data_IF_146844955516
#
_entry.id   IF_146844955516
#
_cell.length_a   1.000
_cell.length_b   1.000
_cell.length_c   1.000
_cell.angle_alpha   90.00
_cell.angle_beta   90.00
_cell.angle_gamma   90.00
#
_symmetry.space_group_name_H-M   'P 1'
#
loop_
_entity.id
_entity.type
_entity.pdbx_description
1 polymer ?
#
# COMPACT_ATOMS: atom_id res chain seq x y z
N UNK A 1 -6.86 24.27 -21.74
CA UNK A 1 -6.94 24.62 -23.44
C UNK A 1 -8.47 23.60 -23.41
N UNK A 2 -9.44 24.61 -24.44
CA UNK A 2 -10.72 23.47 -24.89
C UNK A 2 -10.28 22.90 -25.76
N UNK A 3 -11.80 21.29 -26.23
CA UNK A 3 -11.06 20.90 -27.24
C UNK A 3 -11.26 21.77 -28.73
N UNK A 4 -12.17 22.33 -28.53
CA UNK A 4 -12.35 23.47 -29.96
C UNK A 4 -10.92 24.19 -30.09
N UNK A 5 -10.02 24.65 -29.31
CA UNK A 5 -9.03 25.48 -29.29
C UNK A 5 -8.01 23.82 -30.07
N UNK A 6 -7.86 23.19 -29.66
CA UNK A 6 -7.05 21.75 -29.94
C UNK A 6 -7.76 21.04 -31.45
N UNK A 7 -8.80 21.09 -31.41
CA UNK A 7 -8.97 20.33 -32.69
C UNK A 7 -8.75 21.31 -33.89
N UNK A 8 -8.41 22.75 -33.79
CA UNK A 8 -8.24 24.11 -34.49
C UNK A 8 -6.77 23.59 -35.08
N UNK A 9 -5.88 23.28 -33.91
CA UNK A 9 -4.82 23.66 -34.18
C UNK A 9 -3.43 22.13 -33.65
N UNK A 10 -4.08 21.32 -33.84
CA UNK A 10 -3.83 19.87 -33.74
C UNK A 10 -4.29 18.60 -34.30
N UNK A 11 -5.21 18.73 -35.05
CA UNK A 11 -5.32 17.92 -36.05
C UNK A 11 -4.37 16.75 -36.33
N UNK A 12 -2.82 17.03 -36.93
CA UNK A 12 -2.22 16.25 -37.26
C UNK A 12 -1.08 15.40 -36.20
N UNK A 13 -2.05 15.76 -34.99
CA UNK A 13 -1.39 15.16 -33.44
C UNK A 13 -2.25 14.12 -33.30
N UNK A 14 -1.62 12.95 -32.48
CA UNK A 14 -2.64 12.26 -31.19
C UNK A 14 -2.53 12.61 -30.26
N UNK A 15 -3.95 11.96 -29.91
CA UNK A 15 -4.31 12.09 -27.96
C UNK A 15 -3.63 11.16 -27.56
N UNK A 16 -2.87 11.98 -26.45
CA UNK A 16 -2.08 10.66 -25.49
C UNK A 16 -3.14 11.35 -24.28
N UNK A 17 -3.67 9.63 -23.56
CA UNK A 17 -3.70 9.52 -22.31
C UNK A 17 -2.44 9.17 -21.32
N UNK A 18 -2.63 10.32 -20.19
CA UNK A 18 -0.93 10.25 -19.92
C UNK A 18 -0.78 8.83 -18.94
N UNK A 19 0.37 7.80 -19.14
CA UNK A 19 0.60 6.55 -18.32
C UNK A 19 -0.47 6.10 -17.35
N UNK A 20 0.25 7.05 -16.28
CA UNK A 20 -0.07 6.99 -14.87
C UNK A 20 -1.99 7.63 -15.00
N UNK A 21 -2.32 7.67 -15.91
CA UNK A 21 -4.21 8.38 -15.59
C UNK A 21 -4.54 6.58 -16.38
N UNK A 22 -5.50 5.67 -15.40
CA UNK A 22 -5.63 4.52 -16.09
C UNK A 22 -7.34 4.40 -16.38
N UNK A 23 -7.74 4.03 -17.37
CA UNK A 23 -8.95 4.30 -17.70
C UNK A 23 -9.07 2.43 -17.74
N UNK A 24 -10.44 2.45 -16.58
CA UNK A 24 -11.21 1.17 -16.51
C UNK A 24 -12.91 1.44 -16.21
N UNK A 25 -13.17 0.18 -17.51
CA UNK A 25 -14.25 -0.14 -17.87
C UNK A 25 -15.18 -0.62 -17.14
N UNK A 26 -16.13 0.11 -16.73
CA UNK A 26 -17.40 -0.42 -15.84
C UNK A 26 -18.38 -0.43 -16.55
N UNK A 27 -19.43 -0.77 -15.67
CA UNK A 27 -20.69 -1.70 -16.18
C UNK A 27 -22.18 -0.43 -16.32
N UNK A 28 -21.88 0.44 -15.54
CA UNK A 28 -22.68 1.65 -15.12
C UNK A 28 -21.89 2.90 -15.18
N UNK A 29 -21.21 3.07 -15.17
CA UNK A 29 -20.24 4.06 -15.44
C UNK A 29 -18.64 3.83 -15.70
N UNK A 30 -18.02 4.27 -16.48
CA UNK A 30 -16.14 4.16 -16.56
C UNK A 30 -15.68 5.10 -15.54
N UNK A 31 -14.29 4.76 -15.54
CA UNK A 31 -13.52 5.96 -14.43
C UNK A 31 -11.91 5.95 -14.99
N UNK A 32 -11.49 6.84 -14.83
CA UNK A 32 -9.89 7.05 -15.01
C UNK A 32 -9.23 7.44 -13.98
N UNK A 33 -8.34 6.64 -13.03
CA UNK A 33 -7.47 6.61 -11.87
C UNK A 33 -6.30 7.58 -12.55
N UNK A 34 -6.34 8.63 -11.83
CA UNK A 34 -5.06 9.18 -11.44
C UNK A 34 -3.40 8.62 -10.34
N UNK A 35 -3.32 7.84 -10.88
CA UNK A 35 -2.16 7.41 -10.07
C UNK A 35 -1.47 8.05 -9.04
N UNK A 36 -0.94 9.57 -9.94
CA UNK A 36 0.14 10.45 -9.38
C UNK A 36 -0.67 11.35 -8.14
N UNK A 37 -2.23 11.84 -8.82
CA UNK A 37 -2.99 12.56 -8.09
C UNK A 37 -3.61 11.97 -7.12
N UNK A 38 -3.78 10.64 -7.49
CA UNK A 38 -4.75 9.89 -6.45
C UNK A 38 -6.19 10.04 -6.13
N UNK A 39 -6.76 10.30 -7.67
CA UNK A 39 -8.41 11.15 -7.82
C UNK A 39 -8.55 9.73 -8.68
N UNK A 40 -10.25 9.67 -8.92
CA UNK A 40 -10.86 8.45 -10.08
C UNK A 40 -11.99 9.58 -9.82
N UNK A 41 -11.93 9.54 -11.54
CA UNK A 41 -13.05 10.33 -12.00
C UNK A 41 -13.76 9.64 -13.16
N UNK A 42 -15.28 9.96 -12.95
CA UNK A 42 -16.29 9.16 -13.28
C UNK A 42 -16.66 9.54 -14.62
N UNK A 43 -16.67 8.57 -15.96
CA UNK A 43 -17.18 9.21 -16.81
C UNK A 43 -18.48 7.81 -17.26
N UNK A 44 -19.33 8.80 -18.61
CA UNK A 44 -20.30 7.60 -19.17
C UNK A 44 -19.81 6.89 -19.79
N UNK A 45 -19.95 5.38 -19.69
CA UNK A 45 -19.14 3.93 -20.41
C UNK A 45 -19.43 4.19 -21.84
N UNK A 46 -20.14 5.15 -22.42
CA UNK A 46 -20.76 5.09 -23.70
C UNK A 46 -19.02 5.56 -24.20
N UNK A 47 -18.74 6.57 -23.86
CA UNK A 47 -17.35 7.28 -24.30
C UNK A 47 -15.91 6.11 -24.54
N UNK A 48 -16.19 4.86 -23.50
CA UNK A 48 -14.78 4.16 -23.07
C UNK A 48 -14.11 3.74 -24.69
N UNK A 49 -14.83 3.45 -25.82
CA UNK A 49 -14.29 3.14 -26.99
C UNK A 49 -13.57 4.22 -27.54
N UNK A 50 -13.28 5.21 -27.15
CA UNK A 50 -12.57 6.14 -27.10
C UNK A 50 -11.13 6.24 -27.48
N UNK A 51 -10.57 5.36 -26.47
CA UNK A 51 -9.67 5.49 -25.79
C UNK A 51 -8.76 4.51 -26.77
N UNK A 52 -9.42 3.42 -27.55
CA UNK A 52 -8.65 2.65 -28.43
C UNK A 52 -8.22 3.40 -29.79
N UNK A 53 -8.39 4.81 -29.86
CA UNK A 53 -8.28 4.96 -31.03
C UNK A 53 -7.44 6.45 -30.32
N UNK A 54 -6.89 6.75 -29.52
CA UNK A 54 -6.23 7.03 -28.98
C UNK A 54 -4.38 6.59 -29.23
N UNK A 55 -3.79 7.50 -29.00
CA UNK A 55 -1.80 6.54 -29.57
C UNK A 55 -2.08 6.24 -31.14
N UNK A 56 -3.32 5.67 -31.98
CA UNK A 56 -3.23 4.61 -33.28
C UNK A 56 -3.81 5.99 -33.80
N UNK A 57 -4.29 6.61 -33.79
CA UNK A 57 -4.80 7.81 -34.84
C UNK A 57 -4.74 8.75 -34.46
N UNK A 58 -4.68 9.72 -35.40
CA UNK A 58 -4.45 11.43 -36.09
C UNK A 58 -5.62 11.85 -35.43
N UNK A 59 -5.72 13.05 -34.80
CA UNK A 59 -7.20 13.88 -34.18
C UNK A 59 -8.00 13.59 -35.79
N UNK A 60 -7.29 14.38 -36.77
CA UNK A 60 -7.88 14.37 -37.86
C UNK A 60 -8.29 12.97 -38.69
N UNK A 61 -8.10 11.74 -38.31
CA UNK A 61 -8.52 10.70 -38.58
C UNK A 61 -9.64 10.40 -38.20
N UNK A 62 -10.02 10.32 -36.82
CA UNK A 62 -10.76 10.20 -35.59
C UNK A 62 -12.09 10.90 -35.98
N UNK A 63 -11.88 12.17 -36.25
CA UNK A 63 -12.99 12.88 -36.89
C UNK A 63 -13.80 12.91 -37.85
N UNK A 64 -12.13 12.13 -38.94
CA UNK A 64 -13.35 11.39 -40.07
C UNK A 64 -14.18 10.82 -40.52
N UNK A 65 -14.09 9.91 -39.45
CA UNK A 65 -14.37 8.66 -39.24
C UNK A 65 -15.72 8.66 -38.19
N UNK A 66 -15.97 9.47 -37.23
CA UNK A 66 -17.17 9.61 -36.75
C UNK A 66 -18.26 9.93 -37.41
N UNK A 67 -19.40 9.20 -37.00
CA UNK A 67 -21.11 9.88 -37.68
C UNK A 67 -20.98 11.52 -36.51
N UNK A 68 -21.85 12.21 -37.41
CA UNK A 68 -21.90 13.22 -36.51
C UNK A 68 -22.60 13.13 -35.11
N UNK A 69 -23.02 12.46 -34.66
CA UNK A 69 -23.69 12.31 -33.26
C UNK A 69 -22.14 11.93 -32.36
N UNK A 70 -21.93 11.10 -33.00
CA UNK A 70 -20.41 10.42 -32.20
C UNK A 70 -18.96 11.48 -32.25
N UNK A 71 -19.30 12.48 -33.10
CA UNK A 71 -18.50 13.73 -33.25
C UNK A 71 -18.56 14.99 -31.84
N UNK A 72 -19.96 14.82 -31.64
CA UNK A 72 -20.07 15.90 -30.45
C UNK A 72 -19.93 15.20 -29.24
N UNK A 73 -20.19 13.72 -29.06
CA UNK A 73 -19.64 13.15 -27.78
C UNK A 73 -18.14 12.65 -27.84
N UNK A 74 -17.68 12.90 -29.18
CA UNK A 74 -16.02 12.94 -28.55
C UNK A 74 -15.92 14.02 -28.55
N UNK A 75 -15.82 15.35 -28.86
CA UNK A 75 -15.38 16.93 -28.33
C UNK A 75 -16.11 16.75 -26.81
N UNK A 76 -17.49 16.42 -26.42
CA UNK A 76 -17.65 16.60 -25.07
C UNK A 76 -16.64 15.70 -24.17
N UNK A 77 -16.10 14.60 -24.44
CA UNK A 77 -15.49 13.85 -23.52
C UNK A 77 -14.14 14.18 -23.88
N UNK A 78 -13.41 14.83 -24.96
CA UNK A 78 -12.23 15.31 -24.91
C UNK A 78 -12.19 16.48 -23.78
N UNK A 79 -12.82 17.53 -24.12
CA UNK A 79 -13.03 18.55 -23.04
C UNK A 79 -13.16 18.17 -22.07
N UNK A 80 -13.77 17.51 -20.98
CA UNK A 80 -13.37 16.42 -19.94
C UNK A 80 -12.49 15.75 -19.86
N UNK A 81 -11.41 15.87 -20.57
CA UNK A 81 -10.33 15.20 -20.38
C UNK A 81 -8.74 15.84 -20.43
N UNK A 82 -9.52 16.88 -21.06
CA UNK A 82 -8.42 18.51 -21.02
C UNK A 82 -8.85 18.92 -19.58
N UNK A 83 -9.75 19.42 -19.40
CA UNK A 83 -10.21 19.63 -18.21
C UNK A 83 -9.85 19.35 -16.92
N UNK A 84 -9.52 18.01 -16.91
CA UNK A 84 -9.24 17.26 -15.85
C UNK A 84 -7.32 16.96 -15.92
N UNK A 85 -6.71 17.33 -16.94
CA UNK A 85 -5.43 17.43 -17.42
C UNK A 85 -5.17 15.84 -17.90
N UNK A 86 -5.91 14.50 -17.96
CA UNK A 86 -5.48 13.35 -18.21
C UNK A 86 -4.92 13.07 -19.76
N UNK A 87 -5.42 14.50 -20.49
CA UNK A 87 -4.27 13.93 -21.89
C UNK A 87 -3.83 14.94 -22.22
N UNK A 88 -2.60 15.06 -23.31
CA UNK A 88 -2.14 15.90 -24.00
C UNK A 88 -2.33 15.40 -25.39
N UNK A 89 -1.54 16.81 -26.26
CA UNK A 89 -1.39 16.02 -27.77
C UNK A 89 0.17 15.87 -28.63
N UNK A 90 0.39 14.92 -29.03
CA UNK A 90 1.73 14.21 -29.13
C UNK A 90 1.67 14.03 -30.72
N UNK A 91 3.09 14.45 -31.28
CA UNK A 91 3.46 14.01 -32.93
C UNK A 91 3.94 12.44 -32.84
N UNK A 92 4.54 12.09 -31.93
CA UNK A 92 5.00 10.48 -31.69
C UNK A 92 4.20 10.12 -30.01
N UNK A 93 3.34 9.26 -30.47
CA UNK A 93 2.79 8.72 -29.18
C UNK A 93 3.79 7.70 -28.60
N UNK A 94 4.79 6.81 -29.66
CA UNK A 94 6.22 6.60 -29.03
C UNK A 94 7.03 6.92 -27.82
N UNK A 95 7.16 8.30 -27.66
CA UNK A 95 8.00 9.27 -27.14
C UNK A 95 7.47 9.11 -25.80
N UNK A 96 6.66 8.16 -25.85
CA UNK A 96 6.19 8.13 -24.05
C UNK A 96 5.60 7.12 -24.02
N UNK A 97 6.53 5.44 -23.73
CA UNK A 97 6.23 4.51 -23.56
C UNK A 97 4.93 4.05 -22.79
N UNK A 98 4.27 3.24 -22.47
CA UNK A 98 3.49 2.66 -21.03
C UNK A 98 3.96 2.24 -20.20
N UNK A 99 3.58 2.54 -18.96
CA UNK A 99 4.03 1.84 -17.37
C UNK A 99 4.12 0.67 -17.40
N UNK A 100 5.02 -0.36 -17.36
CA UNK A 100 5.61 -1.22 -17.41
C UNK A 100 4.31 -2.18 -16.37
N UNK A 101 3.54 -2.97 -16.34
CA UNK A 101 2.75 -3.68 -15.61
C UNK A 101 3.54 -4.82 -14.58
N UNK A 102 4.74 -5.11 -15.02
CA UNK A 102 5.69 -5.90 -14.17
C UNK A 102 5.76 -5.25 -12.60
N UNK A 103 5.34 -5.70 -11.76
CA UNK A 103 6.05 -5.62 -10.28
C UNK A 103 7.31 -6.07 -10.47
N UNK A 104 8.28 -5.02 -10.39
CA UNK A 104 10.11 -5.62 -10.21
C UNK A 104 10.38 -5.27 -8.62
N UNK A 105 10.55 -6.45 -8.04
CA UNK A 105 11.05 -7.06 -6.93
C UNK A 105 12.26 -7.69 -6.63
N UNK A 106 13.28 -7.37 -5.23
CA UNK A 106 14.60 -8.16 -5.42
C UNK A 106 13.87 -9.46 -4.62
N UNK A 107 12.84 -9.75 -4.55
CA UNK A 107 12.35 -10.99 -3.49
C UNK A 107 11.25 -11.61 -4.24
N UNK A 108 11.41 -13.14 -3.77
CA UNK A 108 10.11 -13.49 -4.03
C UNK A 108 8.92 -13.82 -3.90
N UNK A 109 8.97 -13.41 -2.19
CA UNK A 109 7.95 -12.87 -1.09
C UNK A 109 8.42 -11.56 -0.33
N UNK A 110 7.51 -10.80 -0.17
CA UNK A 110 8.32 -9.71 0.79
C UNK A 110 8.05 -10.12 1.99
N UNK A 111 6.53 -10.46 2.70
CA UNK A 111 6.03 -10.82 4.45
C UNK A 111 6.12 -11.94 4.47
N UNK A 112 6.18 -12.49 5.53
CA UNK A 112 5.93 -13.80 6.28
C UNK A 112 5.27 -13.55 7.51
N UNK A 113 4.14 -14.32 8.13
CA UNK A 113 3.57 -14.68 9.03
C UNK A 113 4.20 -16.05 10.15
N UNK A 114 4.38 -16.24 11.32
CA UNK A 114 4.48 -16.86 11.85
C UNK A 114 3.50 -17.11 13.11
N UNK A 115 2.71 -17.68 13.20
CA UNK A 115 1.65 -18.41 14.27
C UNK A 115 1.84 -19.69 15.18
N UNK A 116 1.82 -19.19 16.13
CA UNK A 116 2.74 -19.85 17.34
C UNK A 116 1.56 -20.57 18.57
N UNK A 117 1.09 -21.82 18.20
CA UNK A 117 -0.24 -22.19 19.11
C UNK A 117 0.50 -23.06 20.11
N UNK A 118 0.33 -24.69 19.22
CA UNK A 118 0.82 -25.73 20.69
C UNK A 118 2.12 -26.52 20.65
N UNK A 119 3.10 -25.39 19.53
CA UNK A 119 4.42 -26.34 19.27
C UNK A 119 5.50 -25.46 19.16
N UNK A 120 6.25 -25.50 19.76
CA UNK A 120 7.85 -24.47 18.79
C UNK A 120 7.83 -25.01 17.47
N UNK A 121 8.67 -23.74 16.88
CA UNK A 121 8.87 -23.86 15.50
C UNK A 121 9.82 -24.11 15.25
N UNK A 122 11.12 -24.57 14.72
CA UNK A 122 12.64 -24.33 14.34
C UNK A 122 12.67 -22.91 13.50
N UNK A 123 12.83 -21.57 14.59
CA UNK A 123 12.96 -20.51 14.18
C UNK A 123 13.93 -20.37 12.93
N UNK A 124 15.45 -21.15 13.08
CA UNK A 124 16.56 -21.09 12.54
C UNK A 124 16.14 -21.66 10.95
N UNK A 125 15.35 -22.24 10.81
CA UNK A 125 15.30 -22.72 9.41
C UNK A 125 14.46 -22.07 8.94
N UNK A 126 13.40 -21.63 9.44
CA UNK A 126 12.32 -20.73 9.11
C UNK A 126 12.84 -19.52 8.51
N UNK A 127 13.97 -18.75 9.33
CA UNK A 127 14.52 -17.49 8.79
C UNK A 127 15.71 -18.12 8.18
N UNK A 128 16.43 -18.95 7.49
CA UNK A 128 16.96 -19.09 6.89
C UNK A 128 16.30 -19.37 5.39
N UNK A 129 14.99 -20.13 5.31
CA UNK A 129 14.48 -20.37 4.19
C UNK A 129 13.91 -18.91 3.56
N UNK A 130 13.66 -17.91 4.79
CA UNK A 130 12.95 -16.67 4.04
C UNK A 130 13.73 -15.80 3.72
N UNK A 131 15.07 -15.76 4.12
CA UNK A 131 16.04 -15.04 3.16
C UNK A 131 16.25 -15.73 1.99
N UNK A 132 16.29 -17.00 1.77
CA UNK A 132 16.37 -17.50 0.17
C UNK A 132 15.33 -17.00 -0.33
N UNK A 133 14.49 -16.80 -0.18
CA UNK A 133 13.53 -16.06 -0.39
C UNK A 133 13.05 -14.61 -0.86
N UNK A 134 14.25 -13.92 -0.26
CA UNK A 134 15.05 -12.41 -0.30
C UNK A 134 13.40 -11.75 0.88
N UNK A 135 12.71 -12.70 1.31
CA UNK A 135 11.70 -11.81 2.86
C UNK A 135 12.18 -10.87 3.56
N UNK A 136 10.96 -9.72 3.22
CA UNK A 136 12.11 -8.51 4.53
C UNK A 136 11.39 -7.71 5.65
N UNK A 137 10.25 -9.04 5.58
CA UNK A 137 9.32 -8.65 7.10
C UNK A 137 8.28 -9.50 7.43
N UNK A 138 8.83 -9.93 8.62
CA UNK A 138 8.06 -10.93 9.54
C UNK A 138 7.10 -10.60 10.64
N UNK A 139 6.22 -11.26 10.73
CA UNK A 139 5.56 -11.21 11.65
C UNK A 139 5.04 -12.52 12.84
N UNK A 140 5.54 -12.55 14.06
CA UNK A 140 4.93 -14.36 14.67
C UNK A 140 3.87 -13.58 15.98
N UNK A 141 3.16 -14.18 15.57
CA UNK A 141 1.43 -14.27 16.25
C UNK A 141 1.62 -15.58 17.23
N UNK A 142 1.43 -15.16 18.46
CA UNK A 142 1.57 -16.65 19.57
C UNK A 142 0.31 -16.30 20.43
N UNK A 143 -0.47 -17.49 19.92
CA UNK A 143 -1.73 -17.64 20.67
C UNK A 143 -2.22 -18.37 22.04
N UNK A 144 -0.67 -18.39 22.53
CA UNK A 144 -0.36 -19.16 23.87
C UNK A 144 0.86 -18.68 24.25
N UNK A 145 1.33 -18.77 25.53
CA UNK A 145 2.75 -18.68 26.32
C UNK A 145 3.85 -19.42 25.92
N UNK A 146 3.65 -19.98 24.58
CA UNK A 146 4.63 -21.05 24.36
C UNK A 146 5.82 -20.36 23.72
N UNK A 147 5.28 -19.07 23.17
CA UNK A 147 6.39 -18.26 22.61
C UNK A 147 6.39 -16.47 23.09
N UNK A 148 7.18 -16.20 23.75
CA UNK A 148 7.40 -15.24 25.14
C UNK A 148 8.31 -14.09 24.24
N UNK A 149 8.78 -13.07 25.47
CA UNK A 149 9.21 -11.93 25.21
C UNK A 149 11.02 -12.81 24.73
N UNK A 150 11.43 -13.87 25.35
CA UNK A 150 12.53 -14.64 25.48
C UNK A 150 13.14 -14.67 24.03
N UNK A 151 11.93 -16.01 23.37
CA UNK A 151 12.08 -16.50 22.15
C UNK A 151 11.88 -15.22 21.27
N UNK A 152 11.23 -13.68 21.27
CA UNK A 152 11.29 -12.96 20.63
C UNK A 152 12.49 -12.53 20.08
N UNK A 153 13.32 -12.54 21.76
CA UNK A 153 14.72 -11.66 21.10
C UNK A 153 15.33 -12.70 21.05
N UNK A 154 15.31 -14.03 20.87
CA UNK A 154 16.51 -15.11 19.86
C UNK A 154 15.95 -14.63 18.76
N UNK A 155 14.49 -14.77 18.41
CA UNK A 155 14.12 -14.58 16.70
C UNK A 155 14.67 -13.31 15.85
N UNK A 156 14.53 -12.71 17.42
CA UNK A 156 15.16 -10.92 16.46
C UNK A 156 16.98 -10.92 16.18
N UNK A 157 17.43 -12.04 17.03
CA UNK A 157 18.53 -12.51 16.70
C UNK A 157 18.99 -12.64 15.60
N UNK A 158 17.99 -13.76 15.49
CA UNK A 158 18.23 -14.83 13.93
C UNK A 158 18.30 -13.72 12.95
N UNK A 159 17.42 -12.73 12.79
CA UNK A 159 16.76 -12.13 11.76
C UNK A 159 18.06 -10.84 11.47
N UNK A 160 18.65 -10.26 12.51
CA UNK A 160 19.77 -9.50 12.02
C UNK A 160 20.91 -9.52 10.92
N UNK A 161 20.76 -11.39 10.68
CA UNK A 161 21.76 -11.53 9.54
C UNK A 161 21.43 -12.06 8.38
N UNK A 162 20.10 -11.93 8.29
CA UNK A 162 19.07 -12.14 6.91
C UNK A 162 18.50 -11.04 6.37
N UNK A 163 17.82 -11.37 5.71
CA UNK A 163 17.30 -10.30 4.56
C UNK A 163 15.48 -9.82 5.04
N UNK A 164 15.71 -9.79 6.45
CA UNK A 164 14.08 -9.44 7.27
C UNK A 164 14.88 -8.07 7.98
N UNK A 165 14.18 -7.22 7.44
CA UNK A 165 14.35 -5.96 8.19
C UNK A 165 13.20 -4.91 9.00
N UNK A 166 12.23 -6.28 9.24
CA UNK A 166 11.50 -5.61 10.46
C UNK A 166 10.25 -6.97 10.61
N UNK A 167 10.57 -7.01 11.83
CA UNK A 167 9.90 -7.36 12.56
C UNK A 167 8.87 -7.38 14.23
N UNK A 168 7.47 -7.83 13.37
CA UNK A 168 6.60 -7.79 14.23
C UNK A 168 6.11 -8.78 15.13
N UNK A 169 5.56 -8.56 16.78
CA UNK A 169 5.12 -9.37 17.25
C UNK A 169 3.66 -9.13 18.03
N UNK A 170 2.79 -10.18 17.91
CA UNK A 170 2.05 -10.49 18.77
C UNK A 170 1.80 -11.54 19.87
N UNK A 171 2.26 -10.90 20.90
CA UNK A 171 1.87 -12.15 22.08
C UNK A 171 1.24 -12.03 23.28
N UNK A 172 1.25 -13.13 24.03
CA UNK A 172 0.37 -13.13 25.34
C UNK A 172 0.56 -12.24 26.39
N UNK A 173 0.02 -11.59 26.59
CA UNK A 173 0.83 -10.37 28.04
C UNK A 173 1.08 -11.81 29.10
N UNK A 174 2.44 -11.53 29.77
CA UNK A 174 3.10 -12.18 30.91
C UNK A 174 3.12 -11.24 31.83
N UNK A 175 1.58 -11.15 33.44
CA UNK A 175 2.35 -10.36 34.57
C UNK A 175 2.89 -10.39 35.56
N UNK A 176 3.78 -11.77 34.99
CA UNK A 176 4.97 -11.99 35.57
C UNK A 176 6.47 -11.08 35.45
N UNK A 177 6.16 -10.29 34.24
CA UNK A 177 6.85 -9.31 33.41
C UNK A 177 6.59 -7.98 33.72
N UNK A 178 7.45 -7.10 33.91
CA UNK A 178 7.32 -5.98 34.25
C UNK A 178 7.27 -4.68 32.94
N UNK A 179 6.97 -3.83 32.36
CA UNK A 179 6.91 -3.16 31.67
C UNK A 179 8.53 -2.70 30.51
N UNK A 180 9.56 -2.62 31.94
CA UNK A 180 10.98 -2.41 31.48
C UNK A 180 11.52 -3.68 31.09
N UNK A 181 11.00 -4.73 31.16
CA UNK A 181 11.73 -5.96 30.52
C UNK A 181 10.74 -5.75 29.46
N UNK A 182 10.02 -5.33 28.46
CA UNK A 182 9.22 -5.54 27.24
C UNK A 182 10.65 -4.13 26.86
N UNK A 183 10.20 -2.89 27.12
CA UNK A 183 10.91 -2.05 26.82
C UNK A 183 12.57 -2.44 26.52
N UNK A 184 13.23 -2.66 27.41
CA UNK A 184 14.35 -3.07 27.41
C UNK A 184 14.21 -4.25 26.00
N UNK A 185 13.97 -5.47 26.18
CA UNK A 185 13.89 -6.09 24.79
C UNK A 185 13.84 -5.18 23.29
N UNK A 186 12.84 -4.64 22.98
CA UNK A 186 12.27 -3.53 22.06
C UNK A 186 13.67 -2.38 21.55
N UNK A 187 14.04 -2.04 22.57
CA UNK A 187 15.14 -1.26 22.87
C UNK A 187 16.41 -1.63 22.11
N UNK A 188 16.69 -2.69 22.58
CA UNK A 188 17.80 -3.79 22.02
C UNK A 188 17.85 -4.00 20.34
N UNK A 189 16.97 -4.55 20.09
CA UNK A 189 16.47 -4.91 18.88
C UNK A 189 15.71 -4.15 17.94
N UNK A 190 16.34 -3.09 17.08
CA UNK A 190 15.94 -2.08 16.55
C UNK A 190 14.87 -2.89 15.28
N UNK A 191 15.12 -3.94 14.71
CA UNK A 191 14.41 -5.04 14.43
C UNK A 191 12.97 -4.89 14.60
N UNK A 192 13.01 -5.00 15.55
CA UNK A 192 11.49 -4.91 15.93
C UNK A 192 11.03 -3.92 15.66
N UNK A 193 9.91 -3.71 15.19
CA UNK A 193 8.96 -2.46 14.91
C UNK A 193 7.92 -2.38 15.17
N UNK A 194 7.03 -3.47 15.90
CA UNK A 194 5.61 -3.30 16.79
C UNK A 194 5.44 -4.68 17.60
N UNK A 195 5.05 -4.08 18.36
CA UNK A 195 4.81 -5.48 20.04
C UNK A 195 3.30 -4.69 20.62
N UNK A 196 2.70 -6.18 20.06
CA UNK A 196 1.13 -5.85 21.03
C UNK A 196 1.38 -6.86 21.86
N UNK A 197 0.60 -6.81 23.46
CA UNK A 197 0.20 -7.94 24.27
C UNK A 197 -1.05 -7.92 24.52
N UNK A 198 -1.40 -8.75 24.02
CA UNK A 198 -3.04 -9.04 24.03
C UNK A 198 -3.07 -10.05 25.19
N UNK A 199 -4.56 -10.36 25.73
CA UNK A 199 -5.10 -10.86 26.98
C UNK A 199 -4.37 -9.77 27.93
N UNK A 200 -4.09 -8.19 27.87
CA UNK A 200 -3.32 -7.28 29.07
C UNK A 200 -4.80 -7.77 29.93
N UNK A 201 -4.19 -6.75 31.33
CA UNK A 201 -4.89 -6.37 32.35
C UNK A 201 -6.11 -4.90 31.65
N UNK A 202 -5.56 -4.26 31.09
CA UNK A 202 -6.20 -3.22 30.58
C UNK A 202 -5.61 -2.71 29.21
N UNK A 203 -6.36 -2.13 28.51
CA UNK A 203 -5.88 -1.55 27.46
C UNK A 203 -4.50 -0.71 27.70
N UNK A 204 -3.69 -0.36 27.23
CA UNK A 204 -2.29 0.78 27.50
C UNK A 204 -1.21 0.66 26.83
N UNK A 205 -0.50 1.93 26.06
CA UNK A 205 0.46 2.10 25.88
C UNK A 205 1.66 2.36 26.43
N UNK A 206 3.09 1.52 25.97
CA UNK A 206 4.19 1.94 26.69
C UNK A 206 5.19 2.53 25.18
N UNK A 207 5.72 3.53 25.62
CA UNK A 207 6.52 4.35 24.68
C UNK A 207 7.92 3.70 24.86
N UNK A 208 8.59 3.59 23.78
CA UNK A 208 10.03 2.83 23.89
C UNK A 208 10.77 4.25 23.13
N UNK A 209 12.06 4.62 23.84
CA UNK A 209 12.50 5.77 23.54
C UNK A 209 13.64 5.36 22.55
N UNK A 210 14.40 5.60 21.36
CA UNK A 210 15.05 5.61 20.53
C UNK A 210 16.22 6.64 20.49
N UNK A 211 17.38 6.49 21.64
CA UNK A 211 18.30 7.75 21.18
C UNK A 211 19.08 8.25 21.78
N UNK A 212 20.60 8.76 21.25
CA UNK A 212 21.83 8.49 21.85
C UNK A 212 21.48 9.64 23.17
N UNK A 213 22.47 9.36 24.32
CA UNK A 213 22.74 10.22 25.66
C UNK A 213 22.94 11.01 25.38
N UNK A 214 22.37 12.54 25.45
CA UNK A 214 22.84 14.05 24.80
C UNK A 214 22.52 14.51 23.94
N UNK A 215 21.36 13.99 22.24
CA UNK A 215 21.07 15.11 21.57
C UNK A 215 19.96 15.43 21.27
N UNK A 216 19.32 16.59 20.90
CA UNK A 216 17.91 17.10 20.77
C UNK A 216 17.06 16.08 19.88
N UNK A 217 17.62 14.88 19.45
CA UNK A 217 17.00 14.14 18.19
C UNK A 217 16.51 12.92 19.48
N UNK A 218 15.39 13.50 20.00
CA UNK A 218 14.34 12.27 20.47
C UNK A 218 13.31 11.93 19.12
N UNK A 219 14.04 11.22 18.63
CA UNK A 219 12.84 11.05 17.39
C UNK A 219 12.79 9.91 16.37
N UNK A 220 12.75 8.78 17.15
CA UNK A 220 12.23 7.74 16.86
C UNK A 220 11.34 6.76 18.41
N UNK A 221 10.06 6.97 18.44
CA UNK A 221 9.52 5.84 19.39
C UNK A 221 8.30 5.28 18.72
N UNK A 222 8.87 3.55 19.30
CA UNK A 222 7.95 2.69 18.97
C UNK A 222 7.03 2.49 20.25
N UNK A 223 5.75 2.79 19.92
CA UNK A 223 5.08 1.72 20.84
C UNK A 223 4.70 0.58 20.72
N UNK A 224 4.69 -0.01 22.19
CA UNK A 224 4.03 -1.21 22.57
C UNK A 224 2.56 -1.08 23.27
N UNK A 225 1.81 -2.01 22.73
CA UNK A 225 0.38 -2.17 22.76
C UNK A 225 -0.02 -3.06 23.57
N UNK A 226 -0.92 -2.72 24.61
CA UNK A 226 -1.65 -3.81 25.72
C UNK A 226 -2.61 -3.83 25.68
N UNK A 227 -3.55 -4.66 25.42
CA UNK A 227 -5.07 -5.06 24.88
C UNK A 227 -5.60 -6.04 25.89
N UNK A 228 -6.69 -6.04 26.17
CA UNK A 228 -7.61 -7.07 26.93
C UNK A 228 -8.07 -8.17 25.93
N UNK A 229 -8.50 -7.88 24.80
CA UNK A 229 -8.67 -9.10 23.92
C UNK A 229 -7.90 -10.08 23.96
N UNK A 230 -8.42 -11.42 23.39
CA UNK A 230 -7.38 -12.29 23.22
C UNK A 230 -7.04 -12.75 22.10
N UNK A 231 -5.75 -13.18 21.34
CA UNK A 231 -5.86 -13.50 20.30
C UNK A 231 -5.98 -15.27 20.37
N UNK A 232 -7.21 -15.62 18.95
CA UNK A 232 -7.94 -16.99 19.80
C UNK A 232 -8.07 -17.49 18.26
N UNK A 233 -8.11 -16.39 16.97
CA UNK A 233 -8.16 -16.98 15.64
C UNK A 233 -6.92 -16.10 14.72
N UNK A 234 -7.00 -16.24 13.66
CA UNK A 234 -5.98 -15.82 12.44
C UNK A 234 -6.91 -14.50 12.09
N UNK A 235 -8.20 -14.31 12.39
CA UNK A 235 -8.90 -13.12 12.13
C UNK A 235 -8.71 -12.00 12.90
N UNK A 236 -8.38 -12.37 14.52
CA UNK A 236 -8.45 -11.29 15.26
C UNK A 236 -7.09 -10.25 15.02
N UNK A 237 -6.59 -10.57 14.25
CA UNK A 237 -5.67 -9.13 13.84
C UNK A 237 -6.97 -8.41 13.36
N UNK A 238 -7.98 -7.82 13.17
CA UNK A 238 -8.24 -7.36 12.91
C UNK A 238 -9.24 -6.45 13.88
N UNK A 239 -9.41 -7.64 14.91
CA UNK A 239 -10.13 -6.95 16.37
C UNK A 239 -8.91 -6.08 17.38
N UNK A 240 -7.80 -6.81 17.55
CA UNK A 240 -7.06 -5.86 18.13
C UNK A 240 -6.81 -4.34 17.35
N UNK A 241 -6.99 -3.60 18.55
CA UNK A 241 -7.77 -2.11 18.19
C UNK A 241 -6.27 -1.45 17.01
N UNK A 242 -6.50 -0.57 16.04
CA UNK A 242 -6.01 0.53 15.82
C UNK A 242 -4.23 0.59 15.22
N UNK A 243 -3.68 0.21 14.16
CA UNK A 243 -2.40 0.04 14.05
C UNK A 243 -1.44 -1.09 13.85
N UNK A 244 -1.80 -1.95 13.32
CA UNK A 244 -1.04 -2.60 13.18
C UNK A 244 -1.10 -3.85 11.89
N UNK A 245 -1.59 -3.62 10.57
CA UNK A 245 -0.75 -4.48 9.51
C UNK A 245 -0.63 -3.93 8.68
N UNK A 246 1.08 -3.71 8.72
CA UNK A 246 1.36 -2.36 7.89
C UNK A 246 1.87 -1.39 8.38
N UNK A 247 3.09 -0.11 8.71
CA UNK A 247 3.12 0.85 8.31
C UNK A 247 2.90 1.28 6.65
N UNK A 248 1.91 1.59 6.68
CA UNK A 248 1.15 1.67 5.07
C UNK A 248 2.52 2.04 4.37
N UNK A 249 2.57 0.92 3.71
CA UNK A 249 4.01 1.17 2.31
C UNK A 249 3.30 2.59 1.17
N UNK A 250 3.78 3.55 2.52
CA UNK A 250 3.34 5.21 2.27
C UNK A 250 2.00 5.47 2.81
N UNK A 251 1.32 6.57 3.59
CA UNK A 251 -0.26 6.49 4.29
C UNK A 251 -0.90 5.87 3.21
N UNK A 252 -1.79 4.85 2.90
CA UNK A 252 -3.03 4.49 2.40
C UNK A 252 -4.20 4.78 3.49
N UNK A 253 -4.02 6.73 3.68
CA UNK A 253 -4.86 7.12 3.90
C UNK A 253 -6.11 7.59 2.68
N UNK A 254 -7.41 7.00 2.80
CA UNK A 254 -8.71 7.22 2.13
C UNK A 254 -9.52 6.11 1.40
N UNK A 255 -9.35 4.90 2.16
CA UNK A 255 -10.62 4.52 1.83
C UNK A 255 -11.70 4.94 3.14
N UNK A 256 -13.09 5.45 2.81
CA UNK A 256 -14.09 5.86 3.37
C UNK A 256 -14.03 7.09 4.01
N UNK A 257 -14.51 8.02 3.70
CA UNK A 257 -15.52 9.01 3.95
C UNK A 257 -15.78 10.26 2.14
N UNK A 258 -16.42 9.35 1.73
CA UNK A 258 -17.93 10.15 0.75
C UNK A 258 -18.58 10.41 1.84
N UNK A 259 -18.76 11.78 2.34
CA UNK A 259 -20.28 11.58 2.58
C UNK A 259 -21.28 11.91 1.63
N UNK A 260 -22.00 11.16 1.21
CA UNK A 260 -23.09 11.10 0.64
C UNK A 260 -24.14 12.67 1.16
N UNK A 261 -24.34 14.01 0.37
CA UNK A 261 -24.76 14.67 0.82
C UNK A 261 -24.72 16.12 -0.20
N UNK A 262 -26.01 16.01 -0.34
CA UNK A 262 -26.68 17.52 -1.41
C UNK A 262 -26.12 18.74 -1.34
#
# INVERSE_FOLDING_TARGET
>A
MDAKTLLRDGLDKYVFLYSDCIPVEGHAASAIYDLTRRLISTFPSAYFPFFELFRARRLREILGELAPEEGDDFVEFLDFLLEHEYVTVVDDPASFPAIAGSWDAPCTIHNAIIDVRGQHHDYRKIVAGLEALGCQHLQVRAYSKLFGLAELAELAELCRSSSIQTLEAILQYDPGLGDADYVAVVGAHRIISGLVLHSADAERTIAVEYGARGSIAKLLATEIQLTPGPLETHLDCGHLAKRQLLPPSTPSFNELHHPMGA
#
